data_IF_246270716736
#
_entry.id   IF_246270716736
#
_cell.length_a   1.000
_cell.length_b   1.000
_cell.length_c   1.000
_cell.angle_alpha   90.00
_cell.angle_beta   90.00
_cell.angle_gamma   90.00
#
_symmetry.space_group_name_H-M   'P 1'
#
loop_
_entity.id
_entity.type
_entity.pdbx_description
1 polymer ?
#
# COMPACT_ATOMS: atom_id res chain seq x y z
N UNK A 1 5.35 -24.22 11.02
CA UNK A 1 5.16 -23.77 9.68
C UNK A 1 4.14 -22.49 10.02
N UNK A 2 4.75 -21.28 10.78
CA UNK A 2 3.38 -19.91 10.70
C UNK A 2 2.74 -19.39 9.52
N UNK A 3 1.79 -19.43 9.56
CA UNK A 3 1.34 -18.49 8.55
C UNK A 3 1.09 -17.06 8.65
N UNK A 4 1.45 -16.50 9.65
CA UNK A 4 1.32 -15.10 9.98
C UNK A 4 2.12 -14.25 9.11
N UNK A 5 2.89 -14.10 8.20
CA UNK A 5 4.44 -13.69 8.01
C UNK A 5 4.27 -13.12 6.49
N UNK A 6 3.23 -13.25 5.43
CA UNK A 6 3.23 -13.67 3.95
C UNK A 6 3.33 -12.39 3.35
N UNK A 7 3.12 -10.76 4.05
CA UNK A 7 2.95 -9.81 2.81
C UNK A 7 3.65 -8.70 3.30
N UNK A 8 3.65 -8.46 4.93
CA UNK A 8 5.02 -7.57 5.22
C UNK A 8 6.17 -7.48 4.90
N UNK A 9 6.62 -8.99 4.82
CA UNK A 9 8.15 -9.25 3.93
C UNK A 9 8.03 -9.15 2.76
N UNK A 10 6.92 -9.10 2.22
CA UNK A 10 6.94 -8.67 0.60
C UNK A 10 7.48 -7.19 0.49
N UNK A 11 6.92 -5.95 0.70
CA UNK A 11 7.34 -4.78 0.69
C UNK A 11 8.44 -4.50 1.18
N UNK A 12 8.74 -5.04 2.63
CA UNK A 12 10.18 -4.86 2.98
C UNK A 12 11.47 -5.72 2.44
N UNK A 13 11.15 -6.68 1.68
CA UNK A 13 11.73 -7.62 0.68
C UNK A 13 12.28 -6.36 -0.60
N UNK A 14 11.29 -5.74 -0.96
CA UNK A 14 11.15 -4.89 -1.91
C UNK A 14 12.02 -3.19 -1.50
N UNK A 15 12.36 -3.02 -0.44
CA UNK A 15 13.13 -2.20 0.01
C UNK A 15 11.61 -1.09 0.22
N UNK A 16 10.68 -1.51 0.38
CA UNK A 16 9.14 -0.19 -0.15
C UNK A 16 8.76 -0.13 1.76
N UNK A 17 8.29 0.66 1.83
CA UNK A 17 7.55 1.00 2.91
C UNK A 17 6.56 0.43 3.15
N UNK A 18 5.93 -0.29 3.65
CA UNK A 18 4.32 -0.48 4.07
C UNK A 18 3.41 0.20 4.26
N UNK A 19 2.60 0.11 3.55
CA UNK A 19 1.39 1.45 3.54
C UNK A 19 -0.19 0.54 4.04
N UNK A 20 -0.42 -0.73 4.56
CA UNK A 20 -1.40 -0.98 5.01
C UNK A 20 -1.24 -2.83 4.68
N UNK A 21 -2.21 -3.37 5.03
CA UNK A 21 -2.56 -4.67 4.99
C UNK A 21 -3.16 -5.52 3.71
N UNK A 22 -2.66 -6.04 2.81
CA UNK A 22 -3.47 -6.99 2.13
C UNK A 22 -3.80 -7.80 2.13
N UNK A 23 -4.24 -8.75 1.27
CA UNK A 23 -5.33 -9.98 1.16
C UNK A 23 -5.70 -9.97 -0.02
N UNK A 24 -5.52 -11.95 -0.26
CA UNK A 24 -5.13 -12.73 -0.77
C UNK A 24 -6.82 -12.99 -1.42
N UNK A 25 -7.97 -12.28 -3.34
CA UNK A 25 -8.71 -12.36 -3.18
C UNK A 25 -9.83 -12.00 -2.72
N UNK A 26 -10.76 -11.77 -3.20
CA UNK A 26 -12.03 -11.00 -2.39
C UNK A 26 -12.81 -11.95 -1.49
N UNK A 27 -12.59 -12.48 -1.65
CA UNK A 27 -13.58 -13.78 -0.54
C UNK A 27 -13.30 -13.42 0.90
N UNK A 28 -14.46 -13.82 2.05
CA UNK A 28 -14.65 -13.37 3.18
C UNK A 28 -12.97 -13.65 4.01
N UNK A 29 -12.53 -15.20 3.29
CA UNK A 29 -11.76 -15.64 4.63
C UNK A 29 -10.08 -14.81 4.23
N UNK A 30 -10.26 -14.29 2.82
CA UNK A 30 -8.67 -13.45 2.59
C UNK A 30 -8.84 -12.20 3.59
N UNK A 31 -10.19 -11.44 3.73
CA UNK A 31 -10.17 -9.94 4.14
C UNK A 31 -10.42 -10.36 5.69
N UNK A 32 -11.46 -11.42 6.74
CA UNK A 32 -11.07 -11.90 7.79
C UNK A 32 -9.73 -12.26 8.70
N UNK A 33 -8.92 -12.59 7.09
CA UNK A 33 -7.30 -12.65 8.01
C UNK A 33 -6.49 -11.51 7.67
N UNK A 34 -6.87 -10.65 7.13
CA UNK A 34 -5.75 -9.17 7.05
C UNK A 34 -6.60 -7.94 7.91
N UNK A 35 -8.11 -8.45 8.35
CA UNK A 35 -8.60 -7.72 9.53
C UNK A 35 -7.78 -8.28 10.76
N UNK A 36 -7.78 -9.71 10.99
CA UNK A 36 -7.16 -9.89 11.94
C UNK A 36 -5.67 -9.59 12.25
N UNK A 37 -5.08 -9.49 11.53
CA UNK A 37 -3.49 -8.64 11.42
C UNK A 37 -3.72 -7.60 11.97
N UNK A 38 -4.29 -6.87 11.15
CA UNK A 38 -5.13 -5.65 11.52
C UNK A 38 -4.79 -4.79 13.39
N UNK A 39 -5.99 -5.55 13.29
CA UNK A 39 -6.83 -5.58 14.86
C UNK A 39 -5.50 -5.81 15.88
N UNK A 40 -4.52 -7.02 15.79
CA UNK A 40 -3.65 -7.65 16.06
C UNK A 40 -2.53 -6.27 16.20
N UNK A 41 -1.97 -6.04 15.32
CA UNK A 41 -0.96 -5.39 15.06
C UNK A 41 -1.18 -3.78 16.19
N UNK A 42 -2.46 -3.58 16.18
CA UNK A 42 -3.36 -2.40 16.35
C UNK A 42 -2.93 -2.60 18.50
N UNK A 43 -2.98 -3.56 18.72
CA UNK A 43 -3.20 -3.84 20.21
C UNK A 43 -1.52 -3.98 20.33
N UNK A 44 -0.72 -5.02 19.49
CA UNK A 44 0.21 -5.46 20.18
C UNK A 44 1.59 -4.20 19.54
N UNK A 45 1.62 -3.40 18.81
CA UNK A 45 2.27 -2.79 18.19
C UNK A 45 1.53 -0.96 17.72
N UNK A 46 1.34 -0.46 19.24
CA UNK A 46 0.30 0.95 19.04
C UNK A 46 1.24 2.13 18.35
N UNK A 47 2.06 2.44 18.76
CA UNK A 47 3.36 3.30 18.14
C UNK A 47 3.56 3.01 16.53
N UNK A 48 4.11 1.83 16.14
CA UNK A 48 4.20 1.48 14.53
C UNK A 48 2.81 1.72 14.08
N UNK A 49 1.47 1.25 14.23
CA UNK A 49 0.45 1.03 13.47
C UNK A 49 -0.23 2.64 13.87
N UNK A 50 0.39 3.88 14.34
CA UNK A 50 0.16 5.23 14.11
C UNK A 50 1.36 5.68 13.20
N UNK A 51 2.38 5.12 13.04
CA UNK A 51 2.91 5.64 11.97
C UNK A 51 2.87 5.25 10.56
N UNK A 52 2.37 3.72 10.52
CA UNK A 52 2.01 3.54 9.28
C UNK A 52 0.55 4.44 8.98
N UNK A 53 -0.56 5.01 9.96
CA UNK A 53 -1.63 5.57 9.43
C UNK A 53 -1.19 7.00 8.85
N UNK A 54 0.24 7.54 9.36
CA UNK A 54 0.38 8.76 8.78
C UNK A 54 1.12 8.32 7.76
N UNK A 55 1.94 7.73 7.40
CA UNK A 55 2.53 7.29 6.33
C UNK A 55 1.23 7.35 5.11
N UNK A 56 0.65 6.39 5.18
CA UNK A 56 -0.73 6.57 3.84
C UNK A 56 -1.66 7.58 4.01
N UNK A 57 -1.33 8.88 4.71
CA UNK A 57 -2.20 9.94 4.60
C UNK A 57 -1.13 11.44 4.28
N UNK A 58 0.18 10.83 4.06
CA UNK A 58 1.17 11.42 3.12
C UNK A 58 1.12 11.26 2.35
N UNK A 59 1.06 10.39 1.57
CA UNK A 59 0.83 9.44 0.21
C UNK A 59 0.37 10.80 -0.67
N UNK A 60 0.46 10.96 -1.85
CA UNK A 60 -0.44 11.64 -2.43
C UNK A 60 -1.26 10.52 -3.64
N UNK A 61 -2.90 10.97 -3.16
CA UNK A 61 -3.29 9.98 -4.07
C UNK A 61 -4.21 11.44 -4.84
N UNK A 62 -4.09 12.44 -5.37
CA UNK A 62 -4.90 12.75 -6.13
C UNK A 62 -4.07 12.93 -7.27
N UNK A 63 -4.79 13.75 -8.66
CA UNK A 63 -4.44 13.47 -10.04
C UNK A 63 -3.37 14.13 -10.10
N UNK A 64 -3.06 15.49 -9.70
CA UNK A 64 -1.74 16.38 -9.81
C UNK A 64 -0.76 15.60 -10.70
N UNK A 65 0.21 14.42 -9.77
CA UNK A 65 1.05 13.61 -10.69
C UNK A 65 0.52 13.61 -12.36
N UNK A 66 -0.57 12.20 -11.95
CA UNK A 66 -1.27 11.79 -13.46
C UNK A 66 -0.90 12.77 -14.58
N UNK A 67 -1.94 14.01 -14.08
CA UNK A 67 -2.32 15.49 -15.11
C UNK A 67 -1.07 15.72 -15.36
N UNK A 68 0.04 15.72 -14.45
CA UNK A 68 1.55 16.48 -15.39
C UNK A 68 2.49 15.53 -16.18
N UNK A 69 2.26 13.71 -15.48
CA UNK A 69 2.75 13.14 -16.51
C UNK A 69 1.40 12.97 -17.82
N UNK A 70 0.36 13.20 -18.06
CA UNK A 70 -0.46 13.10 -19.01
C UNK A 70 0.03 14.07 -20.29
N UNK A 71 0.15 14.98 -19.37
CA UNK A 71 0.71 16.75 -20.79
C UNK A 71 1.75 16.06 -20.72
N UNK A 72 2.86 15.66 -20.68
CA UNK A 72 4.72 15.30 -21.02
C UNK A 72 4.41 14.21 -21.78
N UNK A 73 3.14 13.00 -21.96
CA UNK A 73 3.05 12.14 -23.21
C UNK A 73 2.45 12.74 -24.03
N UNK A 74 1.01 13.39 -23.86
CA UNK A 74 0.92 14.41 -24.94
C UNK A 74 1.99 14.81 -26.03
N UNK A 75 2.92 16.06 -25.17
CA UNK A 75 3.77 17.01 -25.73
C UNK A 75 4.47 15.68 -26.88
N UNK A 76 5.17 14.68 -26.31
CA UNK A 76 5.86 13.70 -26.75
C UNK A 76 5.42 13.06 -27.88
N UNK A 77 4.15 12.76 -28.02
CA UNK A 77 3.54 12.27 -28.92
C UNK A 77 3.12 12.77 -29.99
N UNK A 78 2.89 14.53 -29.94
CA UNK A 78 3.01 15.48 -30.89
C UNK A 78 4.01 15.90 -31.78
N UNK A 79 4.97 15.68 -30.68
CA UNK A 79 6.50 15.89 -31.22
C UNK A 79 6.95 14.87 -32.34
N UNK A 80 6.59 13.87 -31.96
CA UNK A 80 6.86 12.31 -32.69
C UNK A 80 6.26 12.50 -33.71
N UNK A 81 4.77 13.31 -34.23
CA UNK A 81 4.13 13.26 -35.47
C UNK A 81 4.73 14.30 -36.19
#
# INVERSE_FOLDING_TARGET
MSLQYTLWDRAQAQGLEPNGFSFDGAAALGVDYALNRAILAWYENRHWFNTLCKTVMEQDWSWNRPALEYLELYHAARESA
#
